data_IF_985488237552
#
_entry.id   IF_985488237552
#
_cell.length_a   1.000
_cell.length_b   1.000
_cell.length_c   1.000
_cell.angle_alpha   90.00
_cell.angle_beta   90.00
_cell.angle_gamma   90.00
#
_symmetry.space_group_name_H-M   'P 1'
#
loop_
_entity.id
_entity.type
_entity.pdbx_description
1 polymer ?
#
# COMPACT_ATOMS: atom_id res chain seq x y z
N UNK A 1 5.87 5.76 7.55
CA UNK A 1 5.09 6.62 6.36
C UNK A 1 5.74 8.46 6.23
N UNK A 2 6.17 8.64 7.36
CA UNK A 2 6.90 10.33 7.51
C UNK A 2 7.96 10.60 6.42
N UNK A 3 8.71 9.64 6.17
CA UNK A 3 9.92 9.87 5.57
C UNK A 3 9.54 10.52 3.58
N UNK A 4 8.30 9.62 3.90
CA UNK A 4 8.15 10.07 1.91
C UNK A 4 7.18 11.15 1.87
N UNK A 5 6.26 11.61 3.05
CA UNK A 5 5.67 13.44 2.97
C UNK A 5 6.80 13.49 3.43
N UNK A 6 7.50 13.68 3.86
CA UNK A 6 8.74 14.83 4.27
C UNK A 6 9.79 15.34 2.42
N UNK A 7 9.53 13.87 1.76
CA UNK A 7 10.41 13.75 0.45
C UNK A 7 9.73 14.37 -0.47
N UNK A 8 8.32 14.07 -0.62
CA UNK A 8 7.39 14.91 -1.19
C UNK A 8 7.07 16.09 -1.41
N UNK A 9 7.61 17.04 -0.49
CA UNK A 9 7.29 18.60 0.06
C UNK A 9 6.28 19.06 -0.14
N UNK A 10 5.07 18.06 0.47
CA UNK A 10 3.39 18.66 0.17
C UNK A 10 2.79 18.31 -0.82
N UNK A 11 3.52 17.81 -1.94
CA UNK A 11 2.73 17.05 -2.51
C UNK A 11 2.01 15.53 -2.49
N UNK A 12 0.71 15.61 -3.30
CA UNK A 12 0.53 14.05 -2.92
C UNK A 12 0.78 13.12 -3.11
N UNK A 13 0.85 12.05 -2.84
CA UNK A 13 1.48 10.71 -2.35
C UNK A 13 0.29 9.94 -3.85
N UNK A 14 0.43 9.28 -5.03
CA UNK A 14 -0.03 8.91 -5.98
C UNK A 14 -0.33 6.85 -5.81
N UNK A 15 0.58 7.15 -5.48
CA UNK A 15 0.66 5.16 -5.52
C UNK A 15 2.00 5.25 -4.42
N UNK A 16 1.32 3.69 -3.63
CA UNK A 16 2.71 3.11 -3.00
C UNK A 16 2.82 1.31 -3.20
N UNK A 17 3.50 1.17 -3.74
CA UNK A 17 3.72 -0.24 -4.18
C UNK A 17 5.18 -0.94 -3.67
N UNK A 18 4.70 -2.32 -3.36
CA UNK A 18 6.15 -3.03 -2.73
C UNK A 18 5.57 -3.83 -1.61
N UNK A 19 6.59 -5.03 -1.59
CA UNK A 19 6.67 -5.96 -0.67
C UNK A 19 5.99 -5.17 0.75
N UNK A 20 5.32 -5.66 1.76
CA UNK A 20 4.86 -4.84 2.95
C UNK A 20 5.47 -5.53 4.26
N UNK A 21 5.89 -6.87 3.67
CA UNK A 21 5.93 -7.72 4.92
C UNK A 21 5.11 -8.23 5.90
N UNK A 22 4.23 -7.83 5.60
CA UNK A 22 2.60 -8.36 6.10
C UNK A 22 2.61 -9.85 6.64
N UNK A 23 2.85 -11.21 5.48
CA UNK A 23 2.52 -12.50 5.61
C UNK A 23 2.93 -12.88 6.41
N UNK A 24 3.79 -12.35 7.83
CA UNK A 24 3.54 -13.30 8.74
C UNK A 24 3.33 -12.38 10.31
N UNK A 25 3.96 -10.90 9.92
CA UNK A 25 3.67 -9.73 10.96
C UNK A 25 2.42 -9.65 11.36
N UNK A 26 1.00 -10.33 11.14
CA UNK A 26 -0.31 -9.55 11.38
C UNK A 26 -0.43 -8.61 12.15
N UNK A 27 0.44 -7.68 11.19
CA UNK A 27 0.63 -6.11 11.46
C UNK A 27 -0.10 -5.55 10.65
N UNK A 28 -1.16 -6.19 9.68
CA UNK A 28 -2.03 -5.46 8.55
C UNK A 28 -2.91 -3.57 9.60
N UNK A 29 -3.01 -3.81 10.69
CA UNK A 29 -3.73 -2.68 11.18
C UNK A 29 -2.57 -1.62 11.19
N UNK A 30 -1.58 -1.61 11.86
CA UNK A 30 -0.41 -0.61 11.51
C UNK A 30 -0.07 0.01 9.75
N UNK A 31 -0.56 -1.35 9.12
CA UNK A 31 0.01 -0.57 7.35
C UNK A 31 -1.35 0.25 7.40
N UNK A 32 -2.68 -0.09 7.40
CA UNK A 32 -3.81 0.41 7.20
C UNK A 32 -3.77 1.77 7.66
N UNK A 33 -3.34 2.24 9.43
CA UNK A 33 -2.92 3.51 10.04
C UNK A 33 -2.14 4.11 9.06
N UNK A 34 -0.71 3.71 8.39
CA UNK A 34 0.05 4.10 7.73
C UNK A 34 -0.47 4.70 6.24
N UNK A 35 -0.83 3.82 5.81
CA UNK A 35 -1.70 4.04 4.68
C UNK A 35 -2.47 5.23 4.78
N UNK A 36 -3.30 4.92 5.65
CA UNK A 36 -4.76 6.23 6.07
C UNK A 36 -3.95 7.64 6.40
N UNK A 37 -2.82 7.59 6.86
CA UNK A 37 -1.79 9.25 7.33
C UNK A 37 -1.99 9.46 6.07
N UNK A 38 -0.94 8.54 4.85
CA UNK A 38 -0.59 9.39 3.28
C UNK A 38 -1.81 9.37 2.43
N UNK A 39 -2.39 8.47 2.71
CA UNK A 39 -4.10 8.94 1.79
C UNK A 39 -3.77 8.65 0.12
N UNK A 40 -2.88 7.37 -0.28
CA UNK A 40 -2.71 7.02 -1.95
C UNK A 40 -4.00 7.33 -2.42
N UNK A 41 -3.44 7.58 -3.93
CA UNK A 41 -4.81 7.13 -4.74
C UNK A 41 -5.00 5.79 -4.71
N UNK A 42 -3.86 4.81 -5.12
CA UNK A 42 -3.77 3.43 -5.11
C UNK A 42 -2.39 2.58 -4.27
N UNK A 43 -2.92 1.82 -3.77
CA UNK A 43 -1.69 0.76 -3.14
C UNK A 43 -1.75 -0.48 -4.19
N UNK A 44 -0.73 -0.89 -4.09
CA UNK A 44 -0.45 -2.38 -4.83
C UNK A 44 0.45 -2.77 -3.87
N UNK A 45 -0.04 -3.99 -2.69
CA UNK A 45 0.80 -4.90 -2.43
C UNK A 45 1.34 -6.27 -3.09
N UNK A 46 2.39 -6.17 -3.04
CA UNK A 46 3.15 -7.95 -3.44
C UNK A 46 3.94 -7.79 -2.89
N UNK A 47 4.83 -9.32 -3.52
CA UNK A 47 5.75 -9.82 -3.16
C UNK A 47 5.52 -10.12 -1.45
N UNK A 48 6.08 -9.78 -0.63
CA UNK A 48 6.20 -10.72 0.99
C UNK A 48 4.64 -9.95 1.74
N UNK A 49 3.89 -9.04 0.89
CA UNK A 49 2.76 -8.65 1.82
C UNK A 49 1.70 -9.89 1.91
N UNK A 50 1.34 -10.35 1.67
CA UNK A 50 0.76 -11.61 1.99
C UNK A 50 -0.70 -11.69 1.36
N UNK A 51 -1.70 -12.87 0.89
CA UNK A 51 -2.71 -12.65 0.80
C UNK A 51 -3.76 -12.07 1.75
N UNK A 52 -3.82 -13.06 3.14
CA UNK A 52 -4.67 -12.20 4.07
C UNK A 52 -4.51 -10.85 4.31
N UNK A 53 -3.10 -10.27 4.44
CA UNK A 53 -3.01 -8.34 4.47
C UNK A 53 -3.57 -7.93 3.45
N UNK A 54 -3.19 -8.14 1.95
CA UNK A 54 -3.31 -7.85 0.72
C UNK A 54 -5.30 -7.53 0.73
N UNK A 55 -6.11 -8.88 1.64
CA UNK A 55 -7.51 -8.86 1.52
C UNK A 55 -7.99 -7.88 2.94
N UNK A 56 -7.15 -7.72 4.13
CA UNK A 56 -7.66 -6.83 4.50
C UNK A 56 -7.54 -5.41 4.15
N UNK A 57 -6.25 -4.78 3.76
CA UNK A 57 -6.01 -3.43 2.97
C UNK A 57 -7.38 -3.48 2.22
N UNK A 58 -7.58 -4.74 1.14
CA UNK A 58 -8.80 -3.91 0.23
C UNK A 58 -10.43 -4.43 0.95
N UNK A 59 -10.06 -4.64 2.11
CA UNK A 59 -11.58 -4.20 2.97
C UNK A 59 -11.51 -2.40 3.35
N UNK A 60 -10.45 -2.51 3.99
CA UNK A 60 -10.48 -1.18 4.48
C UNK A 60 -10.55 -0.07 3.60
N UNK A 61 -9.64 -0.17 2.46
CA UNK A 61 -9.61 0.86 1.17
C UNK A 61 -10.42 0.52 0.00
N UNK A 62 -11.41 0.47 0.05
CA UNK A 62 -12.09 0.04 -1.34
C UNK A 62 -11.92 0.63 -2.57
N UNK A 63 -11.65 -0.08 -3.58
CA UNK A 63 -11.11 0.65 -4.45
C UNK A 63 -10.25 0.92 -4.91
N UNK A 64 -8.90 1.01 -3.66
CA UNK A 64 -7.84 1.66 -3.55
C UNK A 64 -6.30 0.63 -3.52
N UNK A 65 -6.94 -0.58 -3.85
CA UNK A 65 -5.84 -1.41 -3.18
C UNK A 65 -6.05 -2.25 -4.25
N UNK A 66 -4.79 -2.54 -5.33
CA UNK A 66 -5.27 -3.61 -6.66
C UNK A 66 -4.13 -4.43 -6.59
N UNK A 67 -3.97 -5.73 -7.24
CA UNK A 67 -3.16 -6.49 -7.03
C UNK A 67 -2.04 -6.12 -8.15
N UNK A 68 -0.32 -6.95 -7.90
CA UNK A 68 0.20 -6.32 -8.75
C UNK A 68 0.88 -8.12 -8.95
N UNK A 69 1.21 -8.08 -10.42
CA UNK A 69 1.89 -9.26 -11.08
C UNK A 69 2.87 -9.08 -11.52
N UNK A 70 3.56 -9.82 -11.72
CA UNK A 70 4.94 -9.62 -12.64
C UNK A 70 4.69 -9.68 -14.03
N UNK A 71 5.31 -8.88 -14.71
CA UNK A 71 5.52 -8.34 -16.10
C UNK A 71 3.95 -7.17 -16.23
N UNK A 72 3.32 -7.38 -15.40
CA UNK A 72 2.23 -5.81 -15.25
C UNK A 72 3.21 -4.24 -16.18
N UNK A 73 2.72 -3.79 -16.37
CA UNK A 73 2.78 -2.44 -16.90
C UNK A 73 1.86 -1.42 -16.14
N UNK A 74 2.38 -0.23 -14.77
CA UNK A 74 1.76 0.55 -14.65
C UNK A 74 1.98 1.86 -15.20
N UNK A 75 0.72 2.66 -16.20
CA UNK A 75 0.58 3.97 -16.52
C UNK A 75 0.44 5.42 -15.12
N UNK A 76 1.36 5.98 -15.03
CA UNK A 76 1.39 7.06 -14.10
C UNK A 76 0.60 8.01 -14.34
#
# INVERSE_FOLDING_TARGET
MRTARFLARGEPIRMVLGGFHLGRAKAEHLAAAALEEVNPDVTHPCHCAGGQASEYLAGRFPGKVKPLHGGMRLCL
#
